data_IF_066288560053
#
_entry.id   IF_066288560053
#
_cell.length_a   1.000
_cell.length_b   1.000
_cell.length_c   1.000
_cell.angle_alpha   90.00
_cell.angle_beta   90.00
_cell.angle_gamma   90.00
#
_symmetry.space_group_name_H-M   'P 1'
#
loop_
_entity.id
_entity.type
_entity.pdbx_description
1 polymer ?
#
# COMPACT_ATOMS: atom_id res chain seq x y z
N UNK A 1 16.87 3.82 10.50
CA UNK A 1 15.02 2.99 11.10
C UNK A 1 14.54 3.66 9.79
N UNK A 2 14.10 2.77 8.57
CA UNK A 2 12.83 3.12 8.11
C UNK A 2 11.72 3.51 8.39
N UNK A 3 11.27 4.35 8.83
CA UNK A 3 9.29 4.09 9.09
C UNK A 3 8.48 3.90 7.96
N UNK A 4 7.84 3.01 8.00
CA UNK A 4 6.84 2.31 7.01
C UNK A 4 5.44 2.58 7.31
N UNK A 5 4.74 3.44 6.45
CA UNK A 5 3.31 3.65 6.51
C UNK A 5 2.88 3.01 5.78
N UNK A 6 1.48 2.21 5.63
CA UNK A 6 0.87 1.61 5.14
C UNK A 6 -0.71 2.36 5.05
N UNK A 7 -0.75 2.91 3.54
CA UNK A 7 -2.44 3.29 3.36
C UNK A 7 -3.36 2.20 2.82
N UNK A 8 -3.98 2.20 4.27
CA UNK A 8 -5.42 1.30 3.90
C UNK A 8 -6.85 1.64 3.97
N UNK A 9 -7.89 1.39 3.22
CA UNK A 9 -8.92 1.60 3.39
C UNK A 9 -9.97 1.28 1.78
N UNK A 10 -11.40 2.13 1.68
CA UNK A 10 -12.17 1.33 1.24
C UNK A 10 -12.03 1.91 -0.51
N UNK A 11 -12.43 0.85 -1.53
CA UNK A 11 -12.16 1.45 -2.48
C UNK A 11 -12.90 2.59 -2.97
N UNK A 12 -12.05 3.45 -3.95
CA UNK A 12 -12.59 4.88 -4.48
C UNK A 12 -12.52 6.24 -2.91
N UNK A 13 -11.95 5.88 -1.67
CA UNK A 13 -11.53 6.59 -1.03
C UNK A 13 -10.66 7.38 -0.99
N UNK A 14 -10.50 7.83 -2.26
CA UNK A 14 -8.88 8.60 -2.51
C UNK A 14 -7.83 7.74 -1.61
N UNK A 15 -7.35 6.99 -1.81
CA UNK A 15 -5.89 6.45 -1.15
C UNK A 15 -5.24 6.72 -2.90
N UNK A 16 -5.14 6.51 -3.64
CA UNK A 16 -4.15 6.72 -5.03
C UNK A 16 -3.82 8.20 -4.87
N UNK A 17 -4.97 9.31 -4.94
CA UNK A 17 -4.85 10.65 -4.49
C UNK A 17 -3.82 10.74 -4.01
N UNK A 18 -3.85 10.38 -2.37
CA UNK A 18 -3.19 10.70 -1.66
C UNK A 18 -1.95 10.10 -1.40
N UNK A 19 -1.74 9.04 -2.24
CA UNK A 19 -0.45 8.14 -2.30
C UNK A 19 0.73 9.14 -3.22
N UNK A 20 -0.29 9.33 -4.38
CA UNK A 20 0.22 10.42 -5.60
C UNK A 20 1.33 11.42 -4.76
N UNK A 21 -0.03 12.42 -4.06
CA UNK A 21 0.36 13.50 -3.46
C UNK A 21 1.50 13.26 -2.56
N UNK A 22 1.65 12.43 -1.94
CA UNK A 22 2.77 12.20 -0.76
C UNK A 22 3.90 11.51 -1.63
N UNK A 23 3.92 10.71 -2.34
CA UNK A 23 5.56 10.14 -3.17
C UNK A 23 5.88 10.54 -4.64
N UNK A 24 5.15 11.27 -5.13
CA UNK A 24 4.85 12.18 -6.60
C UNK A 24 5.61 10.56 -7.58
N UNK A 25 7.33 11.40 -8.13
CA UNK A 25 7.37 10.55 -9.22
C UNK A 25 8.06 9.30 -8.76
N UNK A 26 8.71 9.56 -7.42
CA UNK A 26 9.51 8.15 -6.98
C UNK A 26 8.75 7.36 -6.27
N UNK A 27 8.18 6.18 -7.24
CA UNK A 27 6.87 5.40 -6.75
C UNK A 27 7.70 4.24 -8.14
N UNK A 28 7.42 2.96 -7.17
CA UNK A 28 7.78 1.57 -7.95
C UNK A 28 6.39 0.73 -8.02
N UNK A 29 5.80 0.52 -8.84
CA UNK A 29 4.78 -0.09 -9.49
C UNK A 29 5.14 -1.92 -9.85
N UNK A 30 4.84 -2.63 -8.79
CA UNK A 30 4.70 -4.00 -9.78
C UNK A 30 3.74 -4.53 -8.57
N UNK A 31 3.91 -6.37 -8.89
CA UNK A 31 2.61 -7.22 -8.10
C UNK A 31 3.03 -7.55 -6.95
N UNK A 32 2.64 -7.78 -5.85
CA UNK A 32 2.42 -8.81 -4.48
C UNK A 32 2.51 -10.24 -4.89
N UNK A 33 3.94 -10.60 -4.17
CA UNK A 33 4.26 -11.90 -4.51
C UNK A 33 3.01 -13.38 -4.72
N UNK A 34 3.67 -13.59 -5.66
CA UNK A 34 2.72 -15.02 -5.64
C UNK A 34 1.24 -14.50 -6.79
N UNK A 35 0.70 -13.33 -6.58
CA UNK A 35 -0.39 -12.87 -7.12
C UNK A 35 -0.43 -11.57 -8.28
N UNK A 36 -1.41 -11.35 -9.10
CA UNK A 36 -1.64 -10.36 -9.89
C UNK A 36 -2.22 -9.00 -9.03
N UNK A 37 -2.44 -9.50 -7.63
CA UNK A 37 -2.46 -7.94 -7.08
C UNK A 37 -1.57 -6.67 -7.24
N UNK A 38 -1.77 -5.65 -7.89
CA UNK A 38 -0.67 -4.34 -7.70
C UNK A 38 0.03 -4.36 -6.68
N UNK A 39 1.05 -4.18 -6.34
CA UNK A 39 1.49 -3.34 -5.47
C UNK A 39 2.48 -2.08 -5.81
N UNK A 40 2.06 -0.84 -4.90
CA UNK A 40 2.67 0.17 -4.68
C UNK A 40 2.99 0.94 -3.57
N UNK A 41 4.99 1.52 -3.88
CA UNK A 41 5.64 1.95 -2.67
C UNK A 41 6.26 2.89 -3.19
N UNK A 42 6.61 4.16 -2.76
CA UNK A 42 7.33 5.27 -2.68
C UNK A 42 8.12 5.67 -1.75
N UNK A 43 8.98 6.44 -1.58
CA UNK A 43 9.38 7.20 -0.85
C UNK A 43 8.62 8.96 -1.29
N UNK A 44 8.52 8.98 0.57
CA UNK A 44 7.47 10.41 1.12
C UNK A 44 8.44 11.64 0.43
N UNK A 45 8.03 12.20 -0.32
CA UNK A 45 8.54 13.66 -0.74
C UNK A 45 9.44 14.18 0.03
N UNK A 46 10.56 14.94 0.03
CA UNK A 46 11.06 15.73 1.41
C UNK A 46 11.62 15.24 2.39
N UNK A 47 11.15 14.13 2.81
CA UNK A 47 11.64 13.38 4.51
C UNK A 47 11.98 11.85 3.86
N UNK A 48 13.56 11.79 3.99
CA UNK A 48 14.43 10.86 3.99
C UNK A 48 13.84 9.42 5.19
N UNK A 49 13.93 8.32 4.27
CA UNK A 49 13.67 7.28 5.56
C UNK A 49 12.36 7.21 5.78
N UNK A 50 11.46 7.22 5.07
CA UNK A 50 9.85 7.11 5.06
C UNK A 50 9.12 6.29 3.70
N UNK A 51 8.93 5.10 3.74
CA UNK A 51 8.47 4.46 2.89
C UNK A 51 6.81 4.19 3.24
N UNK A 52 6.33 4.93 1.75
CA UNK A 52 4.60 4.76 1.93
C UNK A 52 4.26 3.50 0.71
N UNK A 53 3.45 2.64 1.66
CA UNK A 53 2.60 1.56 0.72
C UNK A 53 1.33 1.67 0.70
N UNK A 54 1.18 1.72 -0.54
CA UNK A 54 -0.65 1.73 -1.28
C UNK A 54 -1.08 0.32 -1.02
N UNK A 55 -2.39 -0.14 -0.45
CA UNK A 55 -2.78 -1.23 -0.04
C UNK A 55 -3.81 -1.55 -1.12
N UNK A 56 -4.29 -2.72 -1.47
CA UNK A 56 -5.13 -3.00 -1.63
C UNK A 56 -6.56 -2.17 -1.39
N UNK A 57 -7.52 -1.50 -2.07
CA UNK A 57 -8.94 -1.49 -1.49
C UNK A 57 -9.76 -2.54 -1.12
N UNK A 58 -10.22 -2.37 0.39
CA UNK A 58 -10.72 -3.49 0.82
C UNK A 58 -11.67 -2.63 1.47
N UNK A 59 -13.12 -3.60 1.45
CA UNK A 59 -14.12 -3.08 2.96
C UNK A 59 -13.70 -3.69 4.39
N UNK A 60 -13.12 -4.97 4.31
CA UNK A 60 -13.48 -5.87 5.55
C UNK A 60 -12.01 -6.68 5.54
N UNK A 61 -11.54 -7.00 6.35
CA UNK A 61 -9.87 -7.72 6.75
C UNK A 61 -10.26 -8.97 6.55
N UNK A 62 -11.33 -9.43 5.84
CA UNK A 62 -12.09 -10.69 5.64
C UNK A 62 -11.35 -11.67 4.53
N UNK A 63 -11.29 -13.18 4.24
CA UNK A 63 -10.42 -13.46 3.08
C UNK A 63 -11.35 -13.78 2.16
N UNK A 64 -11.90 -13.16 1.76
CA UNK A 64 -12.57 -13.29 0.69
C UNK A 64 -12.26 -12.78 -1.41
N UNK A 65 -11.03 -12.33 -0.42
CA UNK A 65 -10.76 -12.02 -2.52
C UNK A 65 -8.78 -11.97 -2.37
N UNK A 66 -8.35 -11.68 -3.08
CA UNK A 66 -7.16 -11.69 -3.33
C UNK A 66 -6.76 -10.15 -2.22
N UNK A 67 -6.83 -9.35 -2.81
CA UNK A 67 -6.59 -8.04 -2.34
C UNK A 67 -6.94 -7.90 -0.85
N UNK A 68 -8.37 -8.23 -0.37
CA UNK A 68 -8.57 -8.66 0.90
C UNK A 68 -7.46 -9.31 1.99
N UNK A 69 -7.12 -10.40 1.52
CA UNK A 69 -5.93 -11.42 1.72
C UNK A 69 -4.34 -10.49 1.85
N UNK A 70 -3.93 -9.76 0.75
CA UNK A 70 -2.63 -9.32 0.69
C UNK A 70 -2.84 -8.15 1.37
N UNK A 71 -4.17 -7.49 2.21
CA UNK A 71 -3.97 -6.34 2.92
C UNK A 71 -3.88 -6.83 4.46
N UNK A 72 -4.96 -7.58 4.73
CA UNK A 72 -4.64 -8.19 5.97
C UNK A 72 -3.10 -8.92 6.53
N UNK A 73 -2.25 -9.37 5.22
CA UNK A 73 -1.30 -10.18 5.44
C UNK A 73 -0.02 -9.23 5.58
N UNK A 74 -0.12 -8.34 4.77
CA UNK A 74 0.79 -7.19 5.15
C UNK A 74 0.52 -6.31 6.67
N UNK A 75 -0.98 -5.80 6.81
CA UNK A 75 -1.15 -5.30 8.04
C UNK A 75 -0.84 -6.49 9.42
N UNK A 76 -1.09 -7.26 9.56
CA UNK A 76 -0.76 -8.46 10.59
C UNK A 76 0.73 -8.83 10.57
N UNK A 77 1.70 -9.12 9.31
CA UNK A 77 2.69 -9.95 8.74
C UNK A 77 4.05 -9.05 9.10
N UNK A 78 3.53 -7.32 8.59
CA UNK A 78 4.60 -6.50 8.69
C UNK A 78 5.23 -6.04 10.46
N UNK A 79 6.56 -6.41 10.61
CA UNK A 79 7.14 -6.37 12.03
C UNK A 79 8.35 -5.50 11.46
#
# INVERSE_FOLDING_TARGET
MELRIALAGNPNAGKTTLFNALTGSNQFVGNWPGVTVEKKEGKLKKQDGVIITDLPGIYSLSPYTLEEVVARNYLIGER
#
